data_IF_267668010311
#
_entry.id   IF_267668010311
#
_cell.length_a   1.000
_cell.length_b   1.000
_cell.length_c   1.000
_cell.angle_alpha   90.00
_cell.angle_beta   90.00
_cell.angle_gamma   90.00
#
_symmetry.space_group_name_H-M   'P 1'
#
loop_
_entity.id
_entity.type
_entity.pdbx_description
1 polymer ?
#
# COMPACT_ATOMS: atom_id res chain seq x y z
N UNK A 1 -7.87 29.00 8.83
CA UNK A 1 -7.62 27.06 9.19
C UNK A 1 -7.15 26.99 7.58
N UNK A 2 -5.94 26.35 7.92
CA UNK A 2 -5.14 26.37 6.48
C UNK A 2 -5.47 25.27 6.07
N UNK A 3 -6.13 24.26 4.63
CA UNK A 3 -6.57 23.67 4.33
C UNK A 3 -6.13 22.64 4.01
N UNK A 4 -5.73 21.03 4.53
CA UNK A 4 -4.86 20.54 4.07
C UNK A 4 -4.38 20.26 3.04
N UNK A 5 -3.17 19.79 2.53
CA UNK A 5 -2.62 18.98 0.65
C UNK A 5 -3.80 17.74 0.96
N UNK A 6 -4.40 16.71 1.69
CA UNK A 6 -4.98 15.93 1.45
C UNK A 6 -6.38 16.57 0.94
N UNK A 7 -7.12 17.70 1.69
CA UNK A 7 -8.56 17.88 0.77
C UNK A 7 -7.96 18.87 -0.27
N UNK A 8 -7.09 19.62 -0.53
CA UNK A 8 -6.88 19.94 -1.81
C UNK A 8 -6.94 19.76 -3.05
N UNK A 9 -6.79 17.92 -2.93
CA UNK A 9 -6.11 17.29 -3.92
C UNK A 9 -7.51 16.18 -3.81
N UNK A 10 -8.39 16.11 -2.75
CA UNK A 10 -9.56 14.70 -2.71
C UNK A 10 -10.57 15.60 -2.81
N UNK A 11 -10.84 16.87 -2.44
CA UNK A 11 -12.54 17.41 -1.97
C UNK A 11 -12.41 18.83 -3.12
N UNK A 12 -10.94 19.32 -3.09
CA UNK A 12 -10.96 21.14 -4.14
C UNK A 12 -10.96 20.35 -5.56
N UNK A 13 -10.11 19.13 -5.98
CA UNK A 13 -9.33 18.84 -6.45
C UNK A 13 -8.69 19.51 -8.18
N UNK A 14 -7.80 20.51 -6.92
CA UNK A 14 -7.42 21.93 -7.09
C UNK A 14 -5.61 21.45 -7.46
N UNK A 15 -5.28 21.35 -8.20
CA UNK A 15 -4.05 20.67 -9.12
C UNK A 15 -2.82 21.61 -8.78
N UNK A 16 -3.11 23.11 -9.13
CA UNK A 16 -1.95 23.93 -8.94
C UNK A 16 -1.81 24.37 -7.06
N UNK A 17 -3.04 24.49 -6.41
CA UNK A 17 -2.98 24.86 -4.83
C UNK A 17 -1.94 23.21 -4.05
N UNK A 18 -2.54 22.28 -4.73
CA UNK A 18 -2.03 21.56 -4.39
C UNK A 18 -0.39 21.14 -3.99
N UNK A 19 0.00 21.18 -5.68
CA UNK A 19 1.55 21.32 -6.14
C UNK A 19 2.36 22.97 -5.33
N UNK A 20 1.57 23.53 -5.18
CA UNK A 20 2.08 24.65 -4.33
C UNK A 20 2.32 24.15 -2.62
N UNK A 21 1.28 23.95 -2.21
CA UNK A 21 1.31 23.68 -1.03
C UNK A 21 2.61 22.22 -0.73
N UNK A 22 2.88 21.70 -1.47
CA UNK A 22 3.66 20.31 -1.43
C UNK A 22 4.91 20.63 -1.51
N UNK A 23 5.38 21.34 -2.63
CA UNK A 23 6.72 22.37 -2.88
C UNK A 23 7.11 22.77 -1.35
N UNK A 24 6.08 23.75 -1.06
CA UNK A 24 6.57 24.79 0.76
C UNK A 24 6.45 23.43 1.21
N UNK A 25 5.99 21.87 1.37
CA UNK A 25 6.24 21.16 2.40
C UNK A 25 7.12 20.33 2.37
N UNK A 26 7.97 20.25 0.86
CA UNK A 26 9.07 19.62 0.58
C UNK A 26 10.23 20.06 1.42
N UNK A 27 10.25 21.49 0.81
CA UNK A 27 11.40 22.76 1.32
C UNK A 27 11.29 22.66 2.73
N UNK A 28 10.14 22.42 3.44
CA UNK A 28 10.22 23.01 5.06
C UNK A 28 10.67 22.04 5.91
N UNK A 29 11.05 21.20 5.13
CA UNK A 29 10.74 19.66 5.65
C UNK A 29 12.02 18.89 5.08
N UNK A 30 12.89 19.52 4.62
CA UNK A 30 14.14 19.52 3.53
C UNK A 30 14.18 17.48 2.98
N UNK A 31 12.62 17.59 2.10
CA UNK A 31 12.76 16.54 1.25
C UNK A 31 13.00 16.67 -0.06
N UNK A 32 13.88 17.39 -0.44
CA UNK A 32 14.67 17.34 -1.92
C UNK A 32 14.48 16.47 -2.79
N UNK A 33 14.69 15.13 -2.34
CA UNK A 33 14.24 14.00 -3.68
C UNK A 33 12.87 14.22 -4.42
N UNK A 34 11.69 14.70 -3.96
CA UNK A 34 10.51 14.74 -4.65
C UNK A 34 10.41 16.23 -5.50
N UNK A 35 11.78 17.18 -5.48
CA UNK A 35 11.20 18.29 -6.06
C UNK A 35 11.33 18.24 -7.29
N UNK A 36 11.87 17.01 -8.39
CA UNK A 36 12.07 16.76 -9.86
C UNK A 36 10.54 15.88 -10.20
N UNK A 37 9.97 15.58 -9.54
CA UNK A 37 8.99 14.60 -9.50
C UNK A 37 7.28 16.04 -9.43
N UNK A 38 7.55 17.22 -8.66
CA UNK A 38 6.64 18.10 -8.33
C UNK A 38 7.10 18.95 -9.85
N UNK A 39 8.17 19.01 -10.47
CA UNK A 39 8.24 19.87 -11.57
C UNK A 39 7.84 19.02 -13.03
N UNK A 40 7.72 17.73 -12.61
CA UNK A 40 6.87 16.93 -13.72
C UNK A 40 6.01 17.41 -13.97
N UNK A 41 5.39 17.29 -13.06
CA UNK A 41 3.74 17.03 -13.01
C UNK A 41 2.97 18.73 -13.52
N UNK A 42 4.15 19.74 -12.59
CA UNK A 42 3.37 21.08 -12.69
C UNK A 42 3.88 21.22 -14.11
N UNK A 43 4.67 20.62 -15.17
CA UNK A 43 4.99 21.23 -16.17
C UNK A 43 3.80 20.27 -17.43
N UNK A 44 3.37 19.06 -16.61
CA UNK A 44 2.02 18.31 -17.68
C UNK A 44 1.16 19.37 -17.38
N UNK A 45 1.04 19.67 -15.99
CA UNK A 45 -0.38 20.62 -15.81
C UNK A 45 -0.55 21.53 -16.46
N UNK A 46 0.73 22.77 -16.66
CA UNK A 46 0.31 23.84 -17.58
C UNK A 46 0.51 23.21 -18.73
N UNK A 47 1.14 22.24 -19.34
CA UNK A 47 1.06 22.28 -20.85
C UNK A 47 -0.60 21.66 -20.79
N UNK A 48 -1.05 21.24 -20.25
CA UNK A 48 -2.67 20.47 -20.49
C UNK A 48 -3.93 22.47 -20.17
N UNK A 49 -3.15 22.89 -19.61
CA UNK A 49 -3.92 24.45 -19.15
C UNK A 49 -3.81 25.03 -20.31
N UNK A 50 -2.50 25.14 -20.91
CA UNK A 50 -2.36 26.12 -22.39
C UNK A 50 -2.76 25.89 -23.69
N UNK A 51 -2.94 23.93 -23.58
CA UNK A 51 -3.83 23.64 -24.91
C UNK A 51 -5.46 24.49 -24.19
N UNK A 52 -6.08 24.10 -23.19
CA UNK A 52 -7.54 24.70 -22.87
C UNK A 52 -7.87 26.60 -23.23
N UNK A 53 -6.21 26.88 -22.82
CA UNK A 53 -6.72 28.21 -22.77
C UNK A 53 -6.64 29.01 -24.67
N UNK A 54 -5.98 27.67 -25.49
CA UNK A 54 -5.85 27.89 -27.09
C UNK A 54 -7.11 27.87 -27.51
N UNK A 55 -8.17 26.83 -26.49
CA UNK A 55 -9.99 26.67 -26.96
C UNK A 55 -9.87 25.57 -27.65
N UNK A 56 -8.84 24.40 -27.52
CA UNK A 56 -9.23 23.09 -27.61
C UNK A 56 -10.17 22.27 -26.84
N UNK A 57 -10.86 22.08 -27.39
CA UNK A 57 -12.05 20.91 -26.47
C UNK A 57 -11.80 19.32 -26.60
N UNK A 58 -10.81 18.53 -25.97
CA UNK A 58 -10.72 17.48 -25.78
C UNK A 58 -11.40 16.77 -24.90
N UNK A 59 -12.45 15.55 -25.61
CA UNK A 59 -13.14 14.87 -24.54
C UNK A 59 -12.45 14.12 -24.09
N UNK A 60 -10.91 13.74 -23.82
CA UNK A 60 -10.38 13.08 -22.63
C UNK A 60 -9.77 14.16 -21.52
N UNK A 61 -9.86 15.34 -21.63
CA UNK A 61 -9.52 16.57 -20.54
C UNK A 61 -9.94 16.17 -19.17
N UNK A 62 -11.49 15.51 -18.76
CA UNK A 62 -11.03 15.31 -17.65
C UNK A 62 -10.95 14.21 -17.33
N UNK A 63 -10.34 13.07 -18.08
CA UNK A 63 -9.73 11.72 -17.88
C UNK A 63 -7.86 11.91 -17.64
N UNK A 64 -7.61 12.94 -18.08
CA UNK A 64 -6.21 13.56 -18.22
C UNK A 64 -5.87 14.11 -16.72
N UNK A 65 -6.78 14.82 -16.44
CA UNK A 65 -7.40 15.98 -15.38
C UNK A 65 -7.09 14.83 -14.12
N UNK A 66 -7.69 13.81 -13.94
CA UNK A 66 -7.71 12.63 -13.14
C UNK A 66 -6.60 12.20 -13.34
N UNK A 67 -5.85 11.83 -14.17
CA UNK A 67 -4.75 10.83 -14.01
C UNK A 67 -3.71 11.76 -13.64
N UNK A 68 -3.67 13.37 -13.82
CA UNK A 68 -2.41 14.20 -13.03
C UNK A 68 -2.83 14.31 -11.66
N UNK A 69 -4.28 14.40 -10.94
CA UNK A 69 -4.65 14.41 -9.39
C UNK A 69 -4.29 12.94 -9.00
N UNK A 70 -4.51 12.12 -9.73
CA UNK A 70 -3.38 10.54 -8.94
C UNK A 70 -2.41 10.61 -9.28
N UNK A 71 -1.42 11.24 -10.16
CA UNK A 71 -0.14 11.92 -9.49
C UNK A 71 0.58 12.47 -8.37
N UNK A 72 -0.52 13.45 -8.33
CA UNK A 72 -0.45 14.21 -7.12
C UNK A 72 -0.45 13.90 -6.10
N UNK A 73 -1.86 12.75 -5.44
CA UNK A 73 -2.10 11.93 -4.69
C UNK A 73 -0.82 11.17 -4.32
N UNK A 74 -0.73 9.98 -5.21
CA UNK A 74 0.53 9.42 -5.26
C UNK A 74 2.04 10.40 -5.07
N UNK A 75 2.09 11.02 -5.06
CA UNK A 75 3.75 12.26 -5.06
C UNK A 75 3.43 12.46 -3.16
N UNK A 76 2.08 12.97 -3.21
CA UNK A 76 1.52 13.20 -1.60
C UNK A 76 2.15 12.10 -0.43
N UNK A 77 1.52 11.05 -1.29
CA UNK A 77 1.98 9.79 0.12
C UNK A 77 3.27 9.53 -0.33
N UNK A 78 3.77 9.65 -0.56
CA UNK A 78 5.49 9.44 -0.95
C UNK A 78 5.83 10.38 -0.05
N UNK A 79 5.58 12.18 -0.05
CA UNK A 79 6.18 12.91 0.50
C UNK A 79 6.02 12.15 2.26
N UNK A 80 4.82 12.11 2.45
CA UNK A 80 4.24 11.82 3.83
C UNK A 80 4.90 11.02 4.20
N UNK A 81 5.06 9.26 3.93
CA UNK A 81 5.37 8.61 4.17
C UNK A 81 7.38 8.77 4.62
N UNK A 82 7.68 9.27 4.14
CA UNK A 82 9.33 9.73 3.60
C UNK A 82 9.43 10.53 5.05
N UNK A 83 8.46 11.74 5.10
CA UNK A 83 8.69 12.48 6.53
C UNK A 83 8.31 11.74 7.97
N UNK A 84 7.67 10.47 7.54
CA UNK A 84 7.52 9.55 9.23
C UNK A 84 8.82 8.95 9.06
N UNK A 85 9.18 8.66 8.14
CA UNK A 85 10.92 7.95 7.85
C UNK A 85 11.38 8.64 8.97
N UNK A 86 11.94 10.43 8.45
CA UNK A 86 12.51 11.21 9.21
C UNK A 86 12.04 11.90 10.52
N UNK A 87 10.55 11.44 11.06
CA UNK A 87 10.44 12.05 12.65
C UNK A 87 10.42 11.32 13.24
N UNK A 88 10.06 9.80 13.18
CA UNK A 88 9.47 8.73 13.63
C UNK A 88 10.55 7.26 14.21
N UNK A 89 11.69 7.40 15.31
CA UNK A 89 12.85 6.29 15.47
C UNK A 89 11.67 4.84 14.88
N UNK A 90 10.86 4.81 15.33
CA UNK A 90 10.82 3.05 14.45
C UNK A 90 10.61 3.21 12.88
N UNK A 91 10.26 4.15 12.18
CA UNK A 91 10.05 4.36 10.71
C UNK A 91 11.60 4.29 10.31
N UNK A 92 12.55 5.06 11.10
CA UNK A 92 13.61 5.26 10.73
C UNK A 92 14.44 3.57 10.91
N UNK A 93 14.15 3.32 12.04
CA UNK A 93 14.72 1.66 12.39
C UNK A 93 14.18 0.89 11.13
N UNK A 94 12.83 0.75 10.57
CA UNK A 94 12.54 -0.24 9.40
C UNK A 94 12.75 0.35 8.37
N UNK A 95 13.59 1.98 8.09
CA UNK A 95 14.17 1.95 6.98
C UNK A 95 15.34 1.64 6.76
N UNK A 96 16.25 1.32 8.06
CA UNK A 96 17.63 0.84 8.06
C UNK A 96 17.70 -0.91 7.37
N UNK A 97 16.82 -1.38 7.83
CA UNK A 97 16.98 -3.01 7.48
C UNK A 97 15.30 -3.07 6.95
N UNK A 98 15.44 -2.47 5.74
CA UNK A 98 14.50 -2.65 4.30
C UNK A 98 15.19 -2.65 2.80
N UNK A 99 15.01 -3.24 2.16
CA UNK A 99 14.66 -3.07 0.90
C UNK A 99 13.55 -2.78 -0.53
N UNK A 100 13.85 -2.45 -1.66
CA UNK A 100 12.85 -1.64 -2.47
C UNK A 100 11.77 -3.01 -2.90
N UNK A 101 10.97 -3.06 -2.32
CA UNK A 101 9.83 -4.34 -2.34
C UNK A 101 9.77 -4.00 -4.28
N UNK A 102 9.73 -3.25 -4.97
CA UNK A 102 9.49 -3.14 -6.16
C UNK A 102 10.26 -3.68 -7.48
N UNK A 103 11.79 -3.77 -6.61
CA UNK A 103 12.77 -4.23 -7.52
C UNK A 103 13.29 -5.66 -6.91
N UNK A 104 12.87 -6.09 -6.52
CA UNK A 104 13.09 -7.26 -5.75
C UNK A 104 12.07 -8.63 -5.36
N UNK A 105 11.29 -8.51 -6.40
CA UNK A 105 9.51 -9.16 -6.88
C UNK A 105 10.27 -10.93 -6.52
N UNK A 106 11.21 -11.15 -7.69
CA UNK A 106 11.27 -12.10 -7.76
C UNK A 106 12.41 -12.96 -6.84
N UNK A 107 13.32 -12.46 -6.43
CA UNK A 107 13.73 -12.49 -4.88
C UNK A 107 13.26 -12.81 -3.96
N UNK A 108 11.61 -12.31 -3.57
CA UNK A 108 10.70 -12.47 -2.65
C UNK A 108 10.39 -13.19 -2.89
N UNK A 109 9.55 -13.82 -3.79
CA UNK A 109 9.50 -14.90 -3.91
C UNK A 109 10.27 -16.06 -3.65
N UNK A 110 11.06 -16.37 -4.51
CA UNK A 110 12.25 -17.34 -4.27
C UNK A 110 12.56 -17.88 -3.21
N UNK A 111 12.80 -16.48 -2.09
CA UNK A 111 13.43 -17.03 -0.91
C UNK A 111 11.89 -17.56 0.70
N UNK A 112 10.49 -16.86 -0.23
CA UNK A 112 9.92 -17.39 0.79
C UNK A 112 9.50 -18.89 0.32
N UNK A 113 9.31 -19.08 -1.36
CA UNK A 113 9.32 -20.59 -1.64
C UNK A 113 10.57 -21.85 -1.24
N UNK A 114 11.49 -21.19 -1.01
CA UNK A 114 12.85 -21.63 -1.09
C UNK A 114 12.84 -22.65 0.98
N UNK A 115 12.69 -21.63 1.86
CA UNK A 115 12.11 -21.78 3.03
C UNK A 115 11.14 -22.97 3.32
N UNK A 116 9.83 -23.15 2.58
CA UNK A 116 8.85 -24.01 2.36
C UNK A 116 9.55 -25.33 2.20
N UNK A 117 10.33 -25.18 1.28
CA UNK A 117 11.21 -26.43 0.46
C UNK A 117 12.47 -27.17 1.27
N UNK A 118 13.07 -26.28 1.88
CA UNK A 118 13.80 -26.50 2.54
C UNK A 118 13.61 -27.08 4.29
N UNK A 119 12.51 -27.01 4.82
CA UNK A 119 11.78 -27.37 5.25
C UNK A 119 11.35 -29.10 5.75
N UNK A 120 10.62 -29.04 4.30
CA UNK A 120 10.30 -30.05 3.88
C UNK A 120 11.15 -30.68 3.74
N UNK A 121 12.54 -31.11 2.84
CA UNK A 121 13.83 -31.54 2.41
C UNK A 121 14.27 -32.21 3.85
N UNK A 122 14.28 -31.15 5.09
CA UNK A 122 14.97 -31.43 6.17
C UNK A 122 13.94 -32.44 7.29
N UNK A 123 12.83 -32.56 6.91
CA UNK A 123 12.11 -32.87 7.60
C UNK A 123 12.18 -34.24 6.88
N UNK A 124 12.69 -34.52 5.64
CA UNK A 124 12.51 -35.95 5.28
C UNK A 124 13.84 -36.68 5.60
N UNK A 125 15.03 -35.91 5.75
CA UNK A 125 16.13 -36.53 5.60
C UNK A 125 16.57 -37.03 6.88
N UNK A 126 15.70 -37.45 7.77
CA UNK A 126 15.63 -37.50 9.46
C UNK A 126 17.36 -37.14 10.22
N UNK A 127 17.34 -36.31 9.52
CA UNK A 127 18.91 -35.84 9.93
C UNK A 127 19.11 -35.22 11.35
N UNK A 128 20.36 -35.66 12.40
CA UNK A 128 20.21 -35.65 13.52
C UNK A 128 21.13 -34.55 13.92
N UNK A 129 20.50 -33.43 13.31
CA UNK A 129 21.26 -32.03 13.15
C UNK A 129 20.58 -31.06 13.92
N UNK A 130 20.06 -31.00 14.69
CA UNK A 130 18.71 -29.57 15.22
C UNK A 130 19.50 -28.87 14.67
N UNK A 131 21.24 -28.29 14.72
CA UNK A 131 21.41 -26.39 14.37
C UNK A 131 21.13 -26.76 12.91
N UNK A 132 20.97 -27.80 12.22
CA UNK A 132 20.45 -26.86 10.89
C UNK A 132 19.71 -26.30 10.84
N UNK A 133 18.25 -27.49 11.03
CA UNK A 133 17.10 -27.05 11.30
C UNK A 133 16.59 -25.22 11.90
N UNK A 134 17.49 -25.29 12.85
CA UNK A 134 17.30 -23.74 13.89
C UNK A 134 17.69 -22.85 12.67
N UNK A 135 19.06 -22.78 12.02
CA UNK A 135 19.27 -21.61 11.39
C UNK A 135 18.72 -21.51 10.23
N UNK A 136 17.44 -22.52 9.58
CA UNK A 136 16.87 -22.18 8.50
C UNK A 136 16.17 -21.23 9.09
N UNK A 137 15.22 -21.65 10.26
CA UNK A 137 14.63 -20.57 10.73
C UNK A 137 14.27 -19.74 11.26
N UNK A 138 16.17 -19.43 11.69
CA UNK A 138 16.35 -18.03 12.38
C UNK A 138 16.74 -17.00 10.80
N UNK A 139 17.31 -17.62 10.07
CA UNK A 139 17.57 -16.61 8.44
C UNK A 139 16.48 -16.50 7.73
N UNK A 140 15.12 -17.77 7.69
CA UNK A 140 13.73 -16.96 6.88
C UNK A 140 13.14 -15.88 8.21
N UNK A 141 13.20 -16.27 9.49
CA UNK A 141 12.40 -15.01 10.26
C UNK A 141 13.42 -13.79 10.24
N UNK A 142 14.75 -13.58 10.30
CA UNK A 142 15.30 -12.51 9.73
C UNK A 142 14.86 -11.94 8.35
N UNK A 143 14.56 -12.50 7.25
CA UNK A 143 14.34 -12.27 6.08
C UNK A 143 13.21 -11.56 6.14
N UNK A 144 11.82 -12.61 6.73
CA UNK A 144 10.70 -11.93 6.97
C UNK A 144 10.36 -10.57 8.11
N UNK A 145 11.17 -10.41 8.97
CA UNK A 145 11.11 -9.11 9.17
C UNK A 145 11.58 -7.91 8.75
N UNK A 146 12.59 -8.55 7.86
CA UNK A 146 13.07 -7.50 6.84
C UNK A 146 12.20 -7.46 5.69
N UNK A 147 11.59 -8.45 5.22
CA UNK A 147 10.47 -8.18 3.95
C UNK A 147 9.41 -7.14 5.03
N UNK A 148 8.86 -7.35 6.32
CA UNK A 148 7.88 -6.52 6.94
C UNK A 148 8.38 -4.91 6.87
N UNK A 149 10.01 -5.14 7.40
CA UNK A 149 9.89 -3.26 7.47
C UNK A 149 9.88 -2.47 5.88
N UNK A 150 9.98 -3.40 5.02
CA UNK A 150 10.75 -3.10 3.97
C UNK A 150 8.79 -2.71 3.36
N UNK A 151 8.16 -3.34 3.48
CA UNK A 151 6.72 -2.90 3.52
C UNK A 151 6.36 -2.07 4.32
N UNK A 152 6.35 -2.16 5.60
CA UNK A 152 5.68 -1.15 6.27
C UNK A 152 6.16 0.69 6.22
N UNK A 153 7.48 0.47 5.85
CA UNK A 153 8.29 2.17 4.57
C UNK A 153 7.98 1.83 3.15
N UNK A 154 7.49 1.38 2.47
CA UNK A 154 7.50 1.37 1.18
C UNK A 154 6.33 2.72 0.68
N UNK A 155 6.61 3.05 -0.21
CA UNK A 155 5.62 4.08 -0.84
C UNK A 155 4.40 3.61 -1.23
N UNK A 156 4.31 4.88 -2.18
CA UNK A 156 3.22 3.84 -2.86
C UNK A 156 3.30 3.02 -3.95
N UNK A 157 1.99 1.77 -4.09
CA UNK A 157 2.56 1.21 -4.93
C UNK A 157 2.36 1.26 -6.26
N UNK A 158 3.21 0.65 -7.02
CA UNK A 158 2.71 0.46 -8.37
C UNK A 158 1.53 -0.75 -8.89
N UNK A 159 0.63 -0.92 -9.63
CA UNK A 159 -0.30 -1.35 -9.98
C UNK A 159 0.23 -2.92 -10.44
N UNK A 160 1.87 -2.53 -10.78
CA UNK A 160 2.51 -4.42 -10.91
C UNK A 160 3.37 -4.74 -9.49
N UNK A 161 2.99 -3.91 -8.67
CA UNK A 161 3.64 -4.58 -6.83
C UNK A 161 2.57 -4.89 -6.33
N UNK A 162 1.04 -4.05 -6.59
CA UNK A 162 -0.12 -4.39 -6.34
C UNK A 162 -0.28 -6.04 -6.46
N UNK A 163 0.03 -6.70 -8.09
CA UNK A 163 -0.11 -7.31 -8.84
C UNK A 163 0.37 -8.12 -8.45
N UNK A 164 1.49 -8.17 -8.09
CA UNK A 164 2.79 -9.22 -7.94
C UNK A 164 2.29 -9.65 -6.24
N UNK A 165 1.96 -9.03 -5.17
CA UNK A 165 1.80 -9.35 -4.22
C UNK A 165 0.44 -9.92 -4.00
N UNK A 166 -0.62 -9.45 -4.59
CA UNK A 166 -1.79 -10.27 -4.39
C UNK A 166 -1.65 -12.26 -5.04
N UNK A 167 -0.50 -11.92 -6.38
CA UNK A 167 -0.43 -13.14 -6.72
C UNK A 167 0.53 -14.37 -5.34
N UNK A 168 1.59 -13.35 -4.76
CA UNK A 168 1.97 -13.89 -3.88
C UNK A 168 1.54 -14.58 -2.75
N UNK A 169 0.37 -13.62 -1.96
CA UNK A 169 0.10 -13.80 -0.59
C UNK A 169 -1.66 -14.77 -1.56
N UNK A 170 -1.75 -14.77 -2.30
CA UNK A 170 -2.63 -16.06 -2.66
C UNK A 170 -2.05 -17.35 -3.16
N UNK A 171 -0.99 -17.69 -2.92
CA UNK A 171 0.08 -18.66 -3.64
C UNK A 171 -0.31 -19.78 -2.46
N UNK A 172 -0.56 -21.21 -2.62
CA UNK A 172 -0.31 -21.91 -1.62
C UNK A 172 1.11 -22.50 -1.54
N UNK A 173 1.60 -22.29 -2.16
CA UNK A 173 3.59 -22.82 -1.92
C UNK A 173 4.07 -21.44 -0.81
N UNK A 174 3.73 -20.35 -0.34
CA UNK A 174 4.17 -19.74 1.18
C UNK A 174 3.57 -20.34 2.18
N UNK A 175 4.11 -20.16 2.62
CA UNK A 175 3.50 -20.51 4.61
C UNK A 175 2.73 -19.53 4.80
N UNK A 176 1.45 -19.85 5.55
CA UNK A 176 0.57 -18.79 5.95
C UNK A 176 0.81 -18.14 7.20
N UNK A 177 2.04 -18.07 7.95
CA UNK A 177 2.42 -17.55 9.01
C UNK A 177 3.04 -16.03 8.11
N UNK A 178 3.84 -16.26 7.04
CA UNK A 178 4.39 -15.05 5.97
C UNK A 178 3.36 -14.42 6.05
N UNK A 179 2.37 -15.25 4.97
CA UNK A 179 0.98 -14.10 4.32
C UNK A 179 0.58 -13.71 5.67
N UNK A 180 0.20 -14.29 6.68
CA UNK A 180 -0.39 -12.82 7.92
C UNK A 180 0.50 -12.16 8.02
N UNK A 181 2.12 -12.42 8.60
CA UNK A 181 2.89 -11.28 8.81
C UNK A 181 2.82 -10.29 7.80
N UNK A 182 3.17 -10.73 6.74
CA UNK A 182 3.12 -9.70 5.41
C UNK A 182 1.31 -8.81 5.37
N UNK A 183 0.38 -9.52 5.29
CA UNK A 183 -0.87 -8.71 5.74
C UNK A 183 -1.28 -7.97 6.57
N UNK A 184 -0.03 -7.99 7.58
CA UNK A 184 -0.28 -7.35 8.78
C UNK A 184 0.79 -5.69 8.67
N UNK A 185 1.74 -6.01 7.45
CA UNK A 185 2.65 -4.71 7.42
C UNK A 185 2.25 -4.04 6.53
N UNK A 186 1.26 -4.53 5.31
CA UNK A 186 0.59 -3.92 4.85
C UNK A 186 -0.88 -2.97 5.21
N UNK A 187 -1.39 -3.97 6.43
CA UNK A 187 -2.58 -2.94 7.24
C UNK A 187 -1.85 -1.46 7.78
N UNK A 188 -0.63 -2.34 8.79
CA UNK A 188 -0.09 -0.98 9.46
C UNK A 188 1.07 0.25 8.18
N UNK A 189 1.04 -0.04 7.47
CA UNK A 189 1.87 1.04 6.36
C UNK A 189 0.57 1.75 6.03
N UNK A 190 -0.85 1.31 5.18
CA UNK A 190 -2.11 1.78 5.32
C UNK A 190 -2.37 2.80 6.49
N UNK A 191 -2.51 2.40 7.33
CA UNK A 191 -2.89 3.03 8.90
C UNK A 191 -1.90 4.08 8.67
N UNK A 192 -0.84 4.52 8.76
CA UNK A 192 -0.33 5.43 8.17
C UNK A 192 -0.07 6.70 7.07
N UNK A 193 -0.03 5.71 6.31
CA UNK A 193 -0.52 6.12 4.59
C UNK A 193 -1.38 5.37 3.91
N UNK A 194 -2.00 6.10 3.51
CA UNK A 194 -3.35 5.60 2.72
C UNK A 194 -2.87 5.38 1.40
N UNK A 195 -2.36 4.04 0.73
CA UNK A 195 -2.12 3.67 -1.12
C UNK A 195 -3.92 2.66 -1.31
N UNK A 196 -3.92 3.52 -2.25
CA UNK A 196 -5.32 2.70 -2.98
C UNK A 196 -4.71 1.02 -3.36
N UNK A 197 -3.34 0.94 -3.79
CA UNK A 197 -3.05 -0.48 -4.53
C UNK A 197 -3.10 -1.56 -3.60
N UNK A 198 -2.34 -0.89 -2.50
CA UNK A 198 -2.18 -1.49 -0.95
C UNK A 198 -3.60 -1.80 -0.56
N UNK A 199 -4.71 -0.87 -0.78
CA UNK A 199 -5.99 -1.61 -0.01
C UNK A 199 -6.62 -2.26 -1.15
N UNK A 200 -6.78 -2.24 -2.04
CA UNK A 200 -7.14 -3.04 -3.10
C UNK A 200 -6.51 -4.56 -3.42
N UNK A 201 -5.16 -4.81 -2.52
CA UNK A 201 -4.73 -5.87 -2.69
C UNK A 201 -5.10 -6.67 -1.59
N UNK A 202 -5.60 -5.88 -0.22
CA UNK A 202 -6.00 -6.34 0.91
C UNK A 202 -7.15 -7.23 0.50
N UNK A 203 -8.67 -6.37 0.09
CA UNK A 203 -9.79 -6.44 -1.06
C UNK A 203 -9.43 -7.75 -1.47
N UNK A 204 -8.98 -8.45 -2.31
CA UNK A 204 -8.63 -9.25 -3.27
C UNK A 204 -8.51 -10.60 -2.66
N UNK A 205 -7.28 -10.76 -1.70
CA UNK A 205 -7.26 -11.46 -0.80
C UNK A 205 -7.91 -12.28 0.30
N UNK A 206 -8.94 -10.92 0.94
CA UNK A 206 -10.31 -11.57 1.10
C UNK A 206 -11.33 -11.81 0.29
N UNK A 207 -11.35 -11.59 -0.96
CA UNK A 207 -12.35 -11.95 -1.52
C UNK A 207 -12.18 -13.43 -1.98
N UNK A 208 -10.52 -13.46 -2.14
CA UNK A 208 -9.76 -15.34 -2.81
C UNK A 208 -8.83 -16.01 -2.01
N UNK A 209 -8.79 -15.27 -0.77
CA UNK A 209 -7.79 -16.43 0.33
C UNK A 209 -8.79 -17.96 0.55
N UNK A 210 -8.09 -18.89 0.22
CA UNK A 210 -8.41 -20.28 0.62
C UNK A 210 -8.36 -20.36 2.26
N UNK A 211 -7.32 -19.94 2.94
CA UNK A 211 -7.23 -20.05 3.83
C UNK A 211 -8.08 -18.81 5.06
N UNK A 212 -9.29 -19.06 5.42
CA UNK A 212 -10.24 -18.68 7.03
C UNK A 212 -9.23 -17.85 7.41
N UNK A 213 -8.48 -17.81 8.25
CA UNK A 213 -7.40 -17.07 8.76
C UNK A 213 -6.75 -15.69 8.10
N UNK A 214 -6.69 -15.96 6.85
CA UNK A 214 -5.76 -14.91 6.23
C UNK A 214 -6.97 -13.82 5.37
N UNK A 215 -8.03 -14.85 5.15
CA UNK A 215 -9.45 -14.02 4.66
C UNK A 215 -9.98 -13.35 6.11
N UNK A 216 -9.73 -13.69 7.11
CA UNK A 216 -9.92 -12.66 8.28
C UNK A 216 -9.40 -11.49 8.22
N UNK A 217 -7.90 -11.92 8.32
CA UNK A 217 -6.79 -10.32 8.81
C UNK A 217 -6.90 -9.83 7.64
N UNK A 218 -7.31 -10.34 6.26
CA UNK A 218 -7.48 -9.74 5.14
C UNK A 218 -8.42 -8.50 5.38
N UNK A 219 -9.78 -8.90 5.54
CA UNK A 219 -10.57 -8.02 5.76
C UNK A 219 -10.61 -7.34 7.14
N UNK A 220 -10.33 -7.54 8.39
CA UNK A 220 -9.86 -6.93 9.44
C UNK A 220 -9.27 -5.83 8.94
N UNK A 221 -8.02 -5.68 8.15
CA UNK A 221 -6.88 -4.54 7.87
C UNK A 221 -7.55 -3.80 6.03
N UNK A 222 -8.30 -4.43 5.84
CA UNK A 222 -9.34 -3.87 4.34
C UNK A 222 -10.39 -2.64 5.13
N UNK A 223 -10.92 -2.97 5.97
CA UNK A 223 -12.11 -2.32 6.99
C UNK A 223 -11.53 -1.00 7.71
N UNK A 224 -10.45 -1.57 8.38
CA UNK A 224 -9.50 -0.28 9.32
C UNK A 224 -8.85 0.41 8.63
N UNK A 225 -8.75 0.12 7.58
CA UNK A 225 -7.94 0.89 6.68
C UNK A 225 -8.79 1.86 5.22
N UNK A 226 -10.43 1.49 5.46
CA UNK A 226 -11.32 2.38 4.51
C UNK A 226 -11.22 3.50 5.11
N UNK A 227 -11.30 4.22 3.86
CA UNK A 227 -11.26 5.72 3.87
C UNK A 227 -12.90 6.24 4.44
N UNK A 228 -12.70 7.00 5.37
CA UNK A 228 -13.75 7.60 5.86
C UNK A 228 -14.68 8.60 4.87
N UNK A 229 -14.53 8.00 4.20
CA UNK A 229 -15.82 8.98 2.96
C UNK A 229 -15.44 8.43 1.57
N UNK A 230 -15.93 8.63 0.84
CA UNK A 230 -15.78 8.21 -1.00
C UNK A 230 -14.37 9.17 -1.29
N UNK A 231 -13.56 7.84 -2.33
CA UNK A 231 -12.46 8.81 -2.88
C UNK A 231 -12.79 9.35 -4.14
N UNK A 232 -13.55 10.05 -4.75
CA UNK A 232 -14.07 9.70 -6.14
C UNK A 232 -13.27 10.01 -6.90
N UNK A 233 -11.80 10.07 -6.87
CA UNK A 233 -10.58 10.35 -7.46
C UNK A 233 -10.47 8.30 -7.81
N UNK A 234 -10.77 7.64 -7.05
CA UNK A 234 -10.81 6.29 -7.15
C UNK A 234 -11.68 5.69 -7.28
N UNK A 235 -12.37 5.21 -7.62
CA UNK A 235 -14.01 4.69 -8.73
C UNK A 235 -13.14 2.95 -7.80
N UNK A 236 -12.35 2.50 -7.80
CA UNK A 236 -11.96 1.42 -7.53
C UNK A 236 -12.27 0.93 -6.31
N UNK A 237 -12.36 1.88 -5.34
CA UNK A 237 -12.32 1.93 -3.73
C UNK A 237 -13.83 1.99 -3.57
N UNK A 238 -14.67 2.36 -3.95
CA UNK A 238 -15.74 2.76 -4.14
C UNK A 238 -16.81 1.34 -4.84
N UNK A 239 -16.13 0.80 -5.42
CA UNK A 239 -16.88 -0.69 -6.66
C UNK A 239 -16.30 -1.45 -5.31
N UNK A 240 -15.05 -1.51 -4.93
CA UNK A 240 -14.88 -2.54 -4.04
C UNK A 240 -15.42 -2.30 -2.32
N UNK A 241 -15.85 -1.42 -1.85
CA UNK A 241 -16.86 -1.11 -0.95
C UNK A 241 -18.22 -2.14 -1.30
N UNK A 242 -18.72 -1.43 -2.38
CA UNK A 242 -20.11 -1.91 -2.66
C UNK A 242 -20.44 -3.26 -3.27
N UNK A 243 -19.34 -4.21 -3.89
CA UNK A 243 -19.31 -5.60 -3.93
C UNK A 243 -19.00 -6.18 -2.72
N UNK A 244 -18.77 -5.63 -1.67
CA UNK A 244 -18.25 -6.55 -0.21
C UNK A 244 -20.07 -6.02 0.79
N UNK A 245 -20.29 -5.16 0.52
CA UNK A 245 -21.84 -4.56 0.73
C UNK A 245 -22.80 -5.23 0.37
N UNK A 246 -22.88 -5.75 -1.05
CA UNK A 246 -23.38 -6.39 -1.61
C UNK A 246 -23.68 -7.83 -1.29
N UNK A 247 -21.98 -8.39 -0.91
CA UNK A 247 -22.48 -9.71 -0.94
C UNK A 247 -23.05 -10.49 0.32
N UNK A 248 -23.92 -11.16 0.43
CA UNK A 248 -25.15 -11.34 1.40
C UNK A 248 -24.38 -12.37 2.89
N UNK A 249 -22.86 -12.68 2.52
CA UNK A 249 -22.34 -13.31 3.63
C UNK A 249 -21.48 -12.08 3.91
N UNK A 250 -21.57 -11.18 3.84
CA UNK A 250 -20.65 -9.84 4.60
C UNK A 250 -22.00 -9.43 5.70
N UNK A 251 -23.32 -9.39 5.28
CA UNK A 251 -24.31 -8.97 6.12
C UNK A 251 -24.26 -9.55 7.29
N UNK A 252 -24.19 -11.32 7.85
CA UNK A 252 -24.12 -12.12 8.92
C UNK A 252 -23.13 -11.27 9.63
N UNK A 253 -22.08 -10.74 9.05
CA UNK A 253 -21.22 -10.63 10.02
C UNK A 253 -21.11 -8.71 10.42
N UNK A 254 -21.77 -8.25 10.15
CA UNK A 254 -22.15 -6.95 10.13
C UNK A 254 -23.27 -6.83 11.89
N UNK A 255 -23.72 -8.10 12.25
CA UNK A 255 -24.62 -8.10 13.18
C UNK A 255 -24.02 -8.61 14.16
N UNK A 256 -23.10 -8.96 14.12
CA UNK A 256 -21.70 -8.88 15.55
C UNK A 256 -21.35 -7.33 15.83
N UNK A 257 -21.90 -6.36 16.12
CA UNK A 257 -21.70 -5.62 17.19
C UNK A 257 -20.63 -4.79 17.59
N UNK A 258 -20.22 -3.60 16.45
CA UNK A 258 -20.19 -3.09 17.07
C UNK A 258 -20.58 -2.29 18.07
N UNK A 259 -20.12 -2.15 19.51
CA UNK A 259 -20.63 -1.54 20.67
C UNK A 259 -20.43 -0.01 20.26
N UNK A 260 -22.08 0.42 20.36
CA UNK A 260 -22.04 1.94 20.27
C UNK A 260 -21.46 2.51 21.55
N UNK A 261 -20.47 3.05 22.54
CA UNK A 261 -20.12 3.41 22.93
C UNK A 261 -20.18 4.97 22.63
N UNK A 262 -21.36 5.89 23.26
CA UNK A 262 -21.09 7.18 23.76
C UNK A 262 -20.30 7.73 24.25
N UNK A 263 -19.49 8.35 23.36
CA UNK A 263 -18.62 9.43 24.68
C UNK A 263 -17.78 10.02 23.62
#
# INVERSE_FOLDING_TARGET
>A
MEMSIRELILVKRDIGNSLSALKKYITQHELNTFSNEVEIIESDFRLMCGYMQRGYKDPQLETVYDGLLRRVFRLYGNVRMESLIKKRPSFMAAKRFSFDVEMCHVEIRNTLETFVQDVALNSLLDSSQPDSLQNIYSDHQRYVETLFNSILVSGQWSEGTSAFMRKLLLSPTIDQNDILTIISSIMLSLMNVFDVEKWVTLLSIYENAVYERVRQRAFVGWVLCAPKSGIPLFPEVEEGINRVLDDKMTVSYTHLTLPTTPY
#
